data_IF_825264183157
#
_entry.id   IF_825264183157
#
_cell.length_a   1.000
_cell.length_b   1.000
_cell.length_c   1.000
_cell.angle_alpha   90.00
_cell.angle_beta   90.00
_cell.angle_gamma   90.00
#
_symmetry.space_group_name_H-M   'P 1'
#
loop_
_entity.id
_entity.type
_entity.pdbx_description
1 polymer ?
#
# COMPACT_ATOMS: atom_id res chain seq x y z
N UNK A 1 -35.00 26.96 3.54
CA UNK A 1 -33.95 25.99 4.71
C UNK A 1 -34.23 24.50 4.00
N UNK A 2 -33.06 23.79 3.88
CA UNK A 2 -32.61 22.66 3.62
C UNK A 2 -31.33 22.41 3.80
N UNK A 3 -30.86 21.71 5.01
CA UNK A 3 -29.43 21.32 5.51
C UNK A 3 -28.71 20.76 4.45
N UNK A 4 -27.37 21.04 4.06
CA UNK A 4 -26.45 20.36 3.57
C UNK A 4 -25.85 19.52 4.90
N UNK A 5 -26.52 18.56 4.77
CA UNK A 5 -25.45 17.07 5.55
C UNK A 5 -24.29 17.37 5.15
N UNK A 6 -23.01 18.08 5.76
CA UNK A 6 -21.68 18.01 5.66
C UNK A 6 -22.03 16.53 6.09
N UNK A 7 -21.82 15.71 5.00
CA UNK A 7 -21.01 14.30 4.90
C UNK A 7 -19.81 14.92 5.47
N UNK A 8 -19.50 13.76 6.92
CA UNK A 8 -18.19 13.73 7.53
C UNK A 8 -17.24 13.14 6.29
N UNK A 9 -16.24 14.07 5.94
CA UNK A 9 -15.18 13.30 4.97
C UNK A 9 -14.51 13.07 6.15
N UNK A 10 -15.09 11.22 5.37
CA UNK A 10 -14.09 9.92 6.15
C UNK A 10 -12.65 10.07 5.30
N UNK A 11 -11.54 10.02 6.07
CA UNK A 11 -11.01 10.55 5.71
C UNK A 11 -10.30 9.65 4.41
N UNK A 12 -10.11 9.87 3.08
CA UNK A 12 -10.29 9.98 1.62
C UNK A 12 -9.11 8.46 1.80
N UNK A 13 -10.14 7.19 1.71
CA UNK A 13 -10.12 6.22 1.87
C UNK A 13 -10.15 5.68 0.34
N UNK A 14 -8.78 5.91 -0.63
CA UNK A 14 -8.47 5.26 -1.66
C UNK A 14 -8.17 3.75 -1.61
N UNK A 15 -9.11 2.73 -1.96
CA UNK A 15 -8.42 1.52 -2.28
C UNK A 15 -8.01 1.82 -3.83
N UNK A 16 -6.27 1.51 -3.45
CA UNK A 16 -5.49 1.25 -4.73
C UNK A 16 -4.73 -0.29 -4.85
N UNK A 17 -5.39 -0.94 -6.02
CA UNK A 17 -4.79 -1.87 -6.13
C UNK A 17 -3.68 -1.66 -7.14
N UNK A 18 -2.69 -1.99 -6.41
CA UNK A 18 -1.19 -2.15 -7.06
C UNK A 18 -0.31 -2.93 -7.37
N UNK A 19 0.50 -2.69 -8.09
CA UNK A 19 1.43 -3.59 -8.28
C UNK A 19 2.84 -2.96 -7.96
N UNK A 20 3.67 -3.60 -7.54
CA UNK A 20 5.03 -2.93 -7.29
C UNK A 20 5.74 -2.67 -8.61
N UNK A 21 5.09 -1.48 -9.35
CA UNK A 21 5.52 -1.34 -11.04
C UNK A 21 5.94 0.22 -10.78
N UNK A 22 6.68 0.70 -11.39
CA UNK A 22 7.26 2.10 -11.98
C UNK A 22 5.77 3.13 -12.32
N UNK A 23 5.15 2.66 -12.66
CA UNK A 23 3.32 3.11 -12.84
C UNK A 23 2.51 3.65 -11.34
N UNK A 24 2.82 2.55 -10.36
CA UNK A 24 2.11 2.68 -8.94
C UNK A 24 2.97 4.08 -8.60
N UNK A 25 4.59 4.23 -8.63
CA UNK A 25 5.22 5.04 -8.74
C UNK A 25 4.17 6.92 -8.77
N UNK A 26 3.71 6.79 -9.75
CA UNK A 26 3.72 8.42 -10.39
C UNK A 26 2.31 8.77 -9.18
N UNK A 27 1.34 8.00 -9.08
CA UNK A 27 0.30 7.63 -8.22
C UNK A 27 0.73 8.26 -7.01
N UNK A 28 1.88 7.40 -6.02
CA UNK A 28 2.45 7.21 -4.94
C UNK A 28 3.05 8.49 -4.64
N UNK A 29 3.73 9.18 -5.73
CA UNK A 29 3.85 10.82 -5.58
C UNK A 29 2.92 11.82 -5.97
N UNK A 30 1.65 11.35 -6.23
CA UNK A 30 0.66 12.44 -6.04
C UNK A 30 -0.04 12.43 -4.95
N UNK A 31 -0.30 10.73 -4.27
CA UNK A 31 -0.51 10.31 -2.95
C UNK A 31 0.59 11.40 -1.87
N UNK A 32 1.88 11.45 -2.45
CA UNK A 32 2.53 12.19 -1.28
C UNK A 32 2.21 13.78 -1.31
N UNK A 33 2.10 13.95 -2.26
CA UNK A 33 2.10 15.47 -2.89
C UNK A 33 0.94 16.56 -2.60
N UNK A 34 -0.34 15.04 -2.70
CA UNK A 34 -1.40 15.86 -1.91
C UNK A 34 -1.77 14.69 -0.18
N UNK A 35 -0.72 14.34 0.20
CA UNK A 35 -0.49 14.28 1.73
C UNK A 35 -1.95 13.54 2.02
N UNK A 36 -2.24 12.23 1.31
CA UNK A 36 -3.12 10.94 1.45
C UNK A 36 -2.57 10.18 2.36
N UNK A 37 -3.87 9.46 3.13
CA UNK A 37 -3.52 8.15 3.29
C UNK A 37 -4.37 7.16 2.55
N UNK A 38 -3.97 6.29 2.25
CA UNK A 38 -4.16 5.32 0.80
C UNK A 38 -3.84 3.90 1.10
N UNK A 39 -5.50 2.93 1.24
CA UNK A 39 -5.22 1.69 1.55
C UNK A 39 -4.51 0.83 0.09
N UNK A 40 -3.96 0.24 0.39
CA UNK A 40 -3.10 -0.68 -0.42
C UNK A 40 -3.41 -2.08 -0.97
N UNK A 41 -3.93 -2.56 -1.91
CA UNK A 41 -3.87 -4.17 -2.21
C UNK A 41 -3.38 -4.26 -3.04
N UNK A 42 -1.98 -5.48 -3.14
CA UNK A 42 -1.14 -5.68 -3.50
C UNK A 42 -1.92 -6.57 -4.29
N UNK A 43 -1.44 -6.38 -6.07
CA UNK A 43 -1.80 -7.03 -6.51
C UNK A 43 -1.27 -8.22 -7.54
N UNK A 44 -0.25 -8.92 -7.21
CA UNK A 44 1.04 -9.77 -7.52
C UNK A 44 0.84 -10.65 -8.92
N UNK A 45 1.48 -10.98 -9.73
CA UNK A 45 1.05 -12.20 -10.94
C UNK A 45 0.69 -13.21 -9.83
N UNK A 46 -0.19 -14.00 -10.19
CA UNK A 46 -0.84 -14.97 -9.31
C UNK A 46 -1.90 -14.90 -8.43
N UNK A 47 -2.37 -13.73 -8.02
CA UNK A 47 -2.79 -13.12 -6.99
C UNK A 47 -4.54 -13.97 -7.32
N UNK A 48 -5.14 -14.45 -6.79
CA UNK A 48 -6.64 -14.58 -6.89
C UNK A 48 -7.51 -13.78 -6.11
N UNK A 49 -7.18 -13.32 -4.66
CA UNK A 49 -8.14 -12.49 -3.97
C UNK A 49 -8.23 -11.26 -4.30
N UNK A 50 -7.29 -10.39 -4.45
CA UNK A 50 -7.48 -9.07 -4.66
C UNK A 50 -8.16 -8.77 -6.81
N UNK A 51 -7.49 -9.58 -7.23
CA UNK A 51 -8.02 -9.51 -8.53
C UNK A 51 -9.25 -9.82 -8.83
N UNK A 52 -9.96 -10.81 -8.45
CA UNK A 52 -11.50 -11.20 -8.23
C UNK A 52 -12.13 -9.66 -8.17
N UNK A 53 -11.65 -9.18 -6.85
CA UNK A 53 -11.97 -7.65 -6.51
C UNK A 53 -12.25 -6.83 -7.42
N UNK A 54 -11.38 -6.56 -8.39
CA UNK A 54 -11.34 -5.42 -9.32
C UNK A 54 -12.14 -5.96 -10.50
N UNK A 55 -11.97 -7.07 -10.90
CA UNK A 55 -13.34 -7.57 -11.80
C UNK A 55 -14.34 -7.61 -11.19
N UNK A 56 -14.63 -8.14 -9.79
CA UNK A 56 -16.10 -7.33 -9.58
C UNK A 56 -16.18 -5.79 -9.61
N UNK A 57 -15.49 -4.88 -9.32
CA UNK A 57 -15.34 -3.68 -9.13
C UNK A 57 -15.18 -2.70 -10.57
N UNK A 58 -14.41 -3.16 -11.09
CA UNK A 58 -13.95 -2.63 -12.54
C UNK A 58 -14.25 -3.21 -13.67
N UNK A 59 -14.59 -4.18 -13.77
CA UNK A 59 -15.20 -5.01 -14.86
C UNK A 59 -13.98 -5.28 -15.41
N UNK A 60 -12.94 -4.60 -15.31
CA UNK A 60 -11.51 -5.35 -16.08
C UNK A 60 -10.42 -5.59 -15.39
N UNK A 61 -9.50 -6.32 -15.69
CA UNK A 61 -7.79 -6.81 -14.66
C UNK A 61 -7.04 -5.61 -15.26
N UNK A 62 -6.85 -3.92 -15.66
CA UNK A 62 -6.42 -3.33 -15.75
C UNK A 62 -5.83 -3.00 -14.55
N UNK A 63 -4.14 -2.45 -14.71
CA UNK A 63 -4.01 -2.13 -12.78
C UNK A 63 -3.17 -0.66 -13.93
N UNK A 64 -3.22 0.50 -12.35
CA UNK A 64 -3.30 0.32 -11.14
C UNK A 64 -4.66 0.44 -11.47
N UNK A 65 -5.76 0.10 -10.40
CA UNK A 65 -7.44 0.72 -10.24
C UNK A 65 -7.43 1.45 -9.03
N UNK A 66 -8.07 2.43 -8.87
CA UNK A 66 -8.22 3.41 -7.81
C UNK A 66 -9.72 3.29 -7.33
N UNK A 67 -10.20 3.37 -6.54
CA UNK A 67 -11.77 3.64 -5.88
C UNK A 67 -11.89 4.48 -4.71
N UNK A 68 -12.18 5.54 -5.57
CA UNK A 68 -12.50 6.60 -4.37
C UNK A 68 -14.28 6.22 -3.44
N UNK A 69 -14.57 5.80 -2.68
CA UNK A 69 -16.17 5.99 -1.97
C UNK A 69 -16.36 6.87 -1.58
N UNK A 70 -15.89 8.13 -1.30
CA UNK A 70 -16.26 9.40 -0.96
C UNK A 70 -16.88 10.15 -2.65
N UNK A 71 -16.53 9.70 -3.87
CA UNK A 71 -17.23 10.39 -4.56
C UNK A 71 -17.74 9.18 -5.48
N UNK A 72 -17.77 7.99 -4.98
CA UNK A 72 -17.89 6.99 -6.31
C UNK A 72 -17.33 6.65 -6.89
N UNK A 73 -16.08 7.60 -7.36
CA UNK A 73 -15.10 7.55 -8.46
C UNK A 73 -13.96 6.01 -8.51
N UNK A 74 -14.49 5.37 -9.84
CA UNK A 74 -13.61 4.24 -10.08
C UNK A 74 -12.94 4.39 -11.07
N UNK A 75 -11.70 4.71 -11.35
CA UNK A 75 -10.62 5.10 -12.01
C UNK A 75 -9.69 4.18 -12.69
N UNK A 76 -9.31 3.68 -14.22
CA UNK A 76 -8.20 3.09 -14.84
C UNK A 76 -7.14 4.34 -15.02
N UNK A 77 -5.85 3.57 -14.73
CA UNK A 77 -5.21 4.31 -15.63
C UNK A 77 -3.67 3.39 -16.20
N UNK A 78 -3.61 4.16 -17.61
CA UNK A 78 -3.81 3.16 -18.77
C UNK A 78 -2.34 3.90 -19.06
N UNK A 79 -1.08 3.34 -19.28
CA UNK A 79 0.36 3.54 -20.18
C UNK A 79 1.06 2.45 -19.85
N UNK A 80 1.21 1.30 -21.11
CA UNK A 80 1.87 0.48 -20.47
C UNK A 80 2.79 -0.21 -20.99
N UNK A 81 3.71 1.05 -21.93
CA UNK A 81 5.10 0.84 -21.86
C UNK A 81 6.51 0.58 -20.53
N UNK A 82 6.30 1.03 -19.67
CA UNK A 82 7.58 1.18 -18.74
C UNK A 82 7.46 -0.50 -17.74
N UNK A 83 6.75 -1.14 -17.95
CA UNK A 83 6.57 -2.81 -17.32
C UNK A 83 7.40 -3.65 -17.66
N UNK A 84 7.80 -3.14 -18.66
CA UNK A 84 9.12 -3.86 -19.46
C UNK A 84 10.35 -4.14 -18.62
N UNK A 85 10.74 -3.03 -18.49
CA UNK A 85 12.02 -2.20 -18.08
C UNK A 85 12.30 -2.65 -16.81
N UNK A 86 11.74 -3.94 -16.14
CA UNK A 86 11.80 -4.11 -14.93
C UNK A 86 12.00 -5.73 -14.69
N UNK A 87 12.74 -6.22 -14.22
CA UNK A 87 13.12 -7.82 -14.23
C UNK A 87 12.38 -8.54 -13.14
N UNK A 88 11.26 -8.26 -13.49
CA UNK A 88 9.88 -9.48 -12.02
C UNK A 88 10.26 -8.98 -10.74
N UNK A 89 10.89 -8.22 -10.07
CA UNK A 89 10.93 -8.40 -8.40
C UNK A 89 10.14 -7.20 -7.92
N UNK A 90 8.99 -7.68 -6.75
CA UNK A 90 7.44 -7.51 -6.36
C UNK A 90 7.04 -7.49 -7.91
N UNK A 91 6.75 -8.56 -8.17
CA UNK A 91 5.72 -8.55 -9.75
C UNK A 91 4.79 -9.92 -9.23
N UNK A 92 5.84 -11.24 -8.77
CA UNK A 92 5.29 -12.48 -8.82
C UNK A 92 4.62 -12.95 -6.94
N UNK A 93 4.10 -13.41 -6.88
CA UNK A 93 3.17 -14.02 -5.99
C UNK A 93 4.40 -14.93 -4.81
N UNK A 94 5.11 -14.36 -4.21
CA UNK A 94 5.50 -15.27 -3.11
C UNK A 94 5.47 -17.09 -2.74
N UNK A 95 5.23 -17.97 -2.67
CA UNK A 95 5.23 -19.28 -3.09
C UNK A 95 4.41 -19.84 -1.82
N UNK A 96 5.12 -18.88 -0.72
CA UNK A 96 4.50 -19.45 0.21
C UNK A 96 3.70 -18.15 1.77
N UNK A 97 2.77 -17.26 0.01
CA UNK A 97 2.31 -16.55 1.06
C UNK A 97 1.01 -16.79 1.74
N UNK A 98 1.14 -16.57 3.25
CA UNK A 98 -0.25 -16.66 4.13
C UNK A 98 -1.52 -16.53 3.11
N UNK A 99 -2.49 -17.58 3.19
CA UNK A 99 -3.54 -17.96 2.55
C UNK A 99 -4.31 -16.89 3.29
N UNK A 100 -4.38 -16.62 4.40
CA UNK A 100 -5.58 -15.81 5.53
C UNK A 100 -4.86 -14.18 5.82
N UNK A 101 -5.71 -13.12 5.10
CA UNK A 101 -5.31 -11.62 5.34
C UNK A 101 -5.45 -11.66 6.69
N UNK A 102 -4.18 -10.72 7.31
CA UNK A 102 -4.45 -10.69 8.45
C UNK A 102 -5.99 -9.46 9.25
N UNK A 103 -6.23 -9.83 9.89
CA UNK A 103 -7.69 -8.76 10.45
C UNK A 103 -7.68 -7.60 10.63
N UNK A 104 -6.24 -7.16 10.73
CA UNK A 104 -6.10 -5.49 10.96
C UNK A 104 -5.18 -5.06 9.76
N UNK A 105 -5.60 -3.78 9.54
CA UNK A 105 -4.17 -3.74 7.98
C UNK A 105 -2.89 -3.18 8.76
N UNK A 106 -1.88 -3.52 8.18
CA UNK A 106 -0.66 -2.81 8.61
C UNK A 106 -0.95 -1.57 8.36
N UNK A 107 0.29 -0.52 8.91
CA UNK A 107 -0.02 0.54 8.64
C UNK A 107 1.88 0.77 8.34
N UNK A 108 1.94 1.91 6.92
CA UNK A 108 3.49 2.19 6.15
C UNK A 108 3.35 3.67 6.19
N UNK A 109 4.46 4.05 7.02
CA UNK A 109 5.11 5.37 6.94
C UNK A 109 6.23 5.33 5.94
N UNK A 110 5.80 5.55 4.61
CA UNK A 110 6.90 5.95 3.67
C UNK A 110 6.57 6.94 2.69
N UNK A 111 7.86 7.47 1.93
CA UNK A 111 7.86 8.47 0.65
C UNK A 111 8.38 7.73 -0.35
N UNK A 112 8.18 8.29 -1.35
CA UNK A 112 8.23 7.72 -2.81
C UNK A 112 9.88 7.48 -3.12
N UNK A 113 10.33 8.41 -3.27
CA UNK A 113 11.79 8.68 -3.36
C UNK A 113 12.97 7.62 -2.40
N UNK A 114 12.47 7.23 -1.28
CA UNK A 114 12.79 6.27 -0.28
C UNK A 114 13.39 4.66 -0.91
N UNK A 115 14.85 4.36 -1.30
CA UNK A 115 15.02 3.52 -1.81
C UNK A 115 14.44 2.19 -0.86
N UNK A 116 14.78 2.22 0.81
CA UNK A 116 14.38 1.40 1.49
C UNK A 116 12.67 0.79 1.90
N UNK A 117 12.36 2.11 1.83
CA UNK A 117 10.84 1.92 1.90
C UNK A 117 10.31 1.46 0.42
N UNK A 118 10.86 1.48 -0.32
CA UNK A 118 10.36 0.54 -1.91
C UNK A 118 10.71 -0.76 -1.77
N UNK A 119 11.68 -1.38 -0.93
CA UNK A 119 12.34 -2.74 -0.56
C UNK A 119 11.06 -3.21 0.58
N UNK A 120 10.59 -2.74 1.26
CA UNK A 120 9.57 -2.70 2.16
C UNK A 120 8.29 -3.39 1.42
N UNK A 121 7.67 -1.84 0.66
CA UNK A 121 6.96 -2.20 -0.52
C UNK A 121 6.89 -3.29 -1.74
N UNK A 122 7.96 -3.68 -1.43
CA UNK A 122 8.22 -4.80 -2.78
C UNK A 122 7.75 -6.37 -2.10
N UNK A 123 8.54 -6.06 -0.61
CA UNK A 123 8.17 -7.66 0.24
C UNK A 123 6.28 -7.55 0.48
N UNK A 124 6.01 -6.38 1.04
CA UNK A 124 4.23 -6.49 1.26
C UNK A 124 3.63 -6.85 -0.08
N UNK A 125 3.91 -6.36 -1.25
CA UNK A 125 2.95 -6.56 -2.47
C UNK A 125 3.81 -8.01 -2.88
N UNK A 126 4.69 -9.06 -2.58
CA UNK A 126 5.15 -10.43 -2.49
C UNK A 126 4.35 -11.36 -1.66
N UNK A 127 4.17 -10.77 -0.90
CA UNK A 127 3.06 -11.24 0.61
C UNK A 127 1.88 -11.23 0.42
N UNK A 128 1.07 -10.50 -0.82
CA UNK A 128 -0.35 -10.02 -1.09
C UNK A 128 -0.93 -9.22 0.22
N UNK A 129 -0.11 -8.60 1.32
CA UNK A 129 -0.53 -8.18 2.32
C UNK A 129 -1.20 -6.91 2.54
N UNK A 130 -2.73 -6.83 2.19
CA UNK A 130 -2.96 -5.25 2.55
C UNK A 130 -2.32 -4.44 3.47
N UNK A 131 -2.37 -3.50 3.24
CA UNK A 131 -1.68 -2.15 4.25
C UNK A 131 -2.37 -0.72 3.93
N UNK A 132 -1.90 0.03 5.01
CA UNK A 132 -2.41 1.47 5.07
C UNK A 132 -0.79 2.15 4.64
N UNK A 133 -1.02 3.12 3.51
CA UNK A 133 0.01 3.91 2.90
C UNK A 133 0.03 5.38 3.85
N UNK A 134 0.60 5.45 5.12
CA UNK A 134 0.94 6.72 4.88
C UNK A 134 2.08 7.54 4.82
N UNK A 135 1.73 8.85 3.80
CA UNK A 135 2.82 9.24 2.46
C UNK A 135 3.23 10.58 3.89
N UNK A 136 4.58 10.28 3.84
CA UNK A 136 5.24 11.27 4.45
C UNK A 136 5.75 12.47 3.72
N UNK A 137 5.15 13.02 3.16
CA UNK A 137 5.95 14.15 2.53
C UNK A 137 6.74 15.51 3.52
N UNK A 138 7.94 16.11 2.51
CA UNK A 138 8.30 16.93 3.71
C UNK A 138 7.25 18.39 3.44
N UNK A 139 6.96 18.66 5.28
CA UNK A 139 5.95 19.23 6.04
C UNK A 139 4.44 18.85 5.56
N UNK A 140 4.52 17.78 5.75
CA UNK A 140 3.45 16.75 5.64
C UNK A 140 2.84 16.91 7.09
N UNK A 141 1.76 17.30 7.49
CA UNK A 141 0.64 16.97 8.82
C UNK A 141 1.56 15.25 9.46
N UNK A 142 1.49 14.28 8.64
CA UNK A 142 1.78 13.35 8.63
C UNK A 142 3.23 13.07 10.18
N UNK A 143 3.73 13.43 9.31
CA UNK A 143 5.51 13.70 9.47
C UNK A 143 5.57 13.59 11.32
N UNK A 144 4.34 14.57 11.18
CA UNK A 144 4.28 14.66 13.54
C UNK A 144 3.89 13.54 13.74
N UNK A 145 2.95 12.66 13.06
CA UNK A 145 2.32 11.48 13.48
C UNK A 145 3.62 10.52 14.00
N UNK A 146 4.41 10.39 12.91
CA UNK A 146 5.87 9.59 12.67
C UNK A 146 6.61 10.01 13.93
N UNK A 147 6.63 11.06 13.85
CA UNK A 147 7.78 12.04 15.23
C UNK A 147 7.24 11.41 16.59
N UNK A 148 6.16 11.22 16.78
CA UNK A 148 5.52 11.31 18.24
C UNK A 148 5.24 9.65 17.84
N UNK A 149 5.10 8.79 17.07
CA UNK A 149 5.45 7.21 17.34
C UNK A 149 6.72 7.11 17.40
N UNK A 150 7.66 7.12 16.34
CA UNK A 150 9.12 6.85 16.59
C UNK A 150 9.92 7.71 17.03
N UNK A 151 10.05 8.69 17.40
CA UNK A 151 11.09 9.61 17.61
C UNK A 151 11.91 10.32 16.95
N UNK A 152 11.35 10.21 15.89
CA UNK A 152 11.94 10.38 14.31
C UNK A 152 11.29 10.42 13.36
N UNK A 153 12.19 11.45 12.14
CA UNK A 153 11.25 11.12 10.86
C UNK A 153 11.82 10.41 9.95
N UNK A 154 12.50 9.14 10.62
CA UNK A 154 13.08 7.94 9.42
C UNK A 154 12.18 7.18 8.65
N UNK A 155 11.81 7.22 7.14
CA UNK A 155 11.44 6.44 7.08
C UNK A 155 12.21 5.31 6.16
N UNK A 156 12.02 3.66 6.19
CA UNK A 156 10.15 3.83 6.42
C UNK A 156 9.83 2.89 8.05
N UNK A 157 8.79 3.43 8.25
CA UNK A 157 8.32 2.82 9.31
C UNK A 157 6.95 2.28 9.70
N UNK A 158 7.19 0.78 9.90
CA UNK A 158 5.84 0.06 9.92
C UNK A 158 5.00 -0.09 11.02
N UNK A 159 3.90 -0.44 11.19
CA UNK A 159 3.40 -0.98 12.31
C UNK A 159 2.10 -1.76 12.38
N UNK A 160 2.35 -2.65 12.84
CA UNK A 160 1.83 -3.69 12.87
C UNK A 160 0.61 -4.28 13.91
N UNK A 161 -0.89 -3.64 13.78
CA UNK A 161 -1.48 -3.62 15.04
C UNK A 161 -2.02 -5.01 15.53
N UNK A 162 -1.55 -6.35 14.96
CA UNK A 162 -2.18 -7.33 15.05
C UNK A 162 -1.04 -8.14 16.05
N UNK A 163 -0.30 -7.03 16.38
CA UNK A 163 1.01 -7.81 17.16
C UNK A 163 1.66 -7.27 17.53
N UNK A 164 1.03 -5.73 17.49
CA UNK A 164 2.24 -4.46 18.28
C UNK A 164 3.23 -4.45 18.10
N UNK A 165 3.66 -4.93 16.95
CA UNK A 165 4.99 -4.69 16.33
C UNK A 165 6.05 -3.34 15.61
N UNK A 166 6.28 -2.42 16.08
CA UNK A 166 6.52 -1.31 15.29
C UNK A 166 7.91 -1.41 15.08
N UNK A 167 8.48 -0.67 13.98
CA UNK A 167 9.99 -0.68 13.84
C UNK A 167 10.16 0.84 12.38
N UNK A 168 11.38 1.49 12.92
CA UNK A 168 11.93 2.28 11.79
C UNK A 168 13.10 1.36 10.73
N UNK A 169 13.42 0.29 11.20
CA UNK A 169 14.30 -0.53 10.83
C UNK A 169 14.35 -1.61 9.48
N UNK A 170 14.29 -1.00 8.16
CA UNK A 170 13.86 -1.88 6.82
C UNK A 170 14.30 -3.36 6.86
N UNK A 171 15.64 -3.92 7.53
CA UNK A 171 16.10 -4.99 7.84
C UNK A 171 15.30 -5.73 8.53
N UNK A 172 14.64 -5.13 9.74
CA UNK A 172 13.69 -5.67 10.82
C UNK A 172 12.15 -5.93 10.74
N UNK A 173 11.93 -4.89 9.67
CA UNK A 173 10.61 -5.08 9.03
C UNK A 173 10.56 -6.17 8.48
N UNK A 174 11.41 -6.32 7.33
CA UNK A 174 11.92 -7.22 6.03
C UNK A 174 11.67 -8.66 7.00
N UNK A 175 12.48 -9.08 7.92
CA UNK A 175 12.69 -10.05 8.60
C UNK A 175 11.28 -10.67 9.25
N UNK A 176 10.63 -9.95 9.88
CA UNK A 176 9.41 -10.07 10.72
C UNK A 176 8.22 -10.14 9.46
N UNK A 177 8.26 -9.35 8.31
CA UNK A 177 7.15 -9.58 7.28
C UNK A 177 7.31 -10.75 7.08
N UNK A 178 8.44 -11.48 7.01
CA UNK A 178 8.64 -13.05 6.19
C UNK A 178 8.12 -14.25 7.13
N UNK A 179 8.80 -13.92 8.98
CA UNK A 179 8.76 -14.96 9.52
C UNK A 179 7.06 -14.87 10.33
N UNK A 180 6.64 -13.69 10.24
CA UNK A 180 4.99 -13.81 10.61
C UNK A 180 4.25 -14.21 9.21
N UNK A 181 4.27 -13.80 8.68
CA UNK A 181 3.12 -13.74 7.20
C UNK A 181 4.24 -14.81 6.14
N UNK A 182 4.89 -15.16 5.87
CA UNK A 182 5.18 -16.57 5.53
C UNK A 182 5.11 -17.70 5.90
N UNK A 183 4.00 -18.38 5.23
CA UNK A 183 4.19 -19.91 5.52
C UNK A 183 5.62 -20.55 5.66
N UNK A 184 5.90 -21.05 6.73
CA UNK A 184 7.06 -21.85 7.01
C UNK A 184 6.90 -23.27 6.15
N UNK A 185 8.01 -23.15 4.92
CA UNK A 185 7.61 -24.81 4.28
C UNK A 185 7.71 -25.80 5.40
N UNK A 186 6.95 -26.53 5.27
CA UNK A 186 7.06 -28.03 6.42
C UNK A 186 7.18 -28.61 5.06
#
# INVERSE_FOLDING_TARGET
MLTAAAAALQPVFCRSFVRCSKYSQRVREAITELDLSVEIFPCPKGSIRHREMVRKLGSREQFPFLVDPNTGISMYESRWLPTLLRAGRGMTLWKNSAKEPPPEKLELYSFENNPYARIVREVLCELELPYILQSVGQGSGRAKLLLELSGSYKVPYLVDPNTGMESGQYKKIIAYLVQTYSIATT
#
